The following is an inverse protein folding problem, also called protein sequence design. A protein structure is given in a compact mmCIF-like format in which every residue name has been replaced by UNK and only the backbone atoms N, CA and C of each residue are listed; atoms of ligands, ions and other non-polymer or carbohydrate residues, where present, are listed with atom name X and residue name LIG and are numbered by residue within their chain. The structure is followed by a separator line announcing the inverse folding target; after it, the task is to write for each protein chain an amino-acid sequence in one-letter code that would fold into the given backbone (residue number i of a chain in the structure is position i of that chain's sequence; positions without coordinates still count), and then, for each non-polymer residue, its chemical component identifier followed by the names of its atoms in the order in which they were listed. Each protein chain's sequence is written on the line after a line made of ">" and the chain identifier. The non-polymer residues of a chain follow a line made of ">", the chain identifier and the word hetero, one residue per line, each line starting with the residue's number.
data_IF_667021756976
#
_entry.id   IF_667021756976
#
_cell.length_a   1.000
_cell.length_b   1.000
_cell.length_c   1.000
_cell.angle_alpha   90.00
_cell.angle_beta   90.00
_cell.angle_gamma   90.00
#
_symmetry.space_group_name_H-M   'P 1'
#
loop_
_entity.id
_entity.type
_entity.pdbx_description
1 polymer ?
#
# COMPACT_ATOMS: atom_id res chain seq x y z
N UNK A 1 3.46 -10.90 4.37
CA UNK A 1 3.69 -9.82 3.99
C UNK A 1 3.24 -8.80 5.03
N UNK A 2 3.32 -7.62 5.84
CA UNK A 2 2.90 -6.63 6.61
C UNK A 2 1.27 -6.72 5.81
N UNK A 3 0.73 -6.37 6.74
CA UNK A 3 -1.26 -5.90 5.79
C UNK A 3 -0.92 -4.99 6.08
N UNK A 4 -2.32 -4.11 4.92
CA UNK A 4 -2.91 -3.59 4.23
C UNK A 4 -2.03 -1.82 5.06
N UNK A 5 -2.93 -2.61 6.49
CA UNK A 5 -2.57 -1.53 7.92
C UNK A 5 -1.59 -1.15 8.50
N UNK A 6 -0.50 -2.10 7.88
CA UNK A 6 0.63 -2.29 8.45
C UNK A 6 1.40 -1.15 7.44
N UNK A 7 1.38 -0.73 6.37
CA UNK A 7 1.78 -0.08 5.13
C UNK A 7 1.10 1.06 5.46
N UNK A 8 -0.09 1.42 5.57
CA UNK A 8 -0.95 2.80 5.29
C UNK A 8 -0.76 3.40 6.85
N UNK A 9 -0.03 3.01 8.02
CA UNK A 9 0.57 3.03 9.49
C UNK A 9 1.79 3.35 8.77
N UNK A 10 2.91 3.14 8.07
CA UNK A 10 3.99 3.64 7.68
C UNK A 10 4.11 4.65 6.87
N UNK A 11 3.33 4.61 5.73
CA UNK A 11 3.02 5.78 5.02
C UNK A 11 2.84 7.39 5.42
N UNK A 12 1.69 6.91 6.53
CA UNK A 12 1.21 8.32 7.45
C UNK A 12 2.58 8.60 8.60
N UNK A 13 3.75 7.84 8.85
CA UNK A 13 4.68 7.99 9.78
C UNK A 13 5.68 8.93 9.12
N UNK A 14 6.06 8.19 7.59
CA UNK A 14 6.94 8.64 6.72
C UNK A 14 6.37 10.33 5.80
N UNK A 15 5.29 10.37 6.02
CA UNK A 15 4.57 11.52 5.73
C UNK A 15 4.78 12.96 6.85
N UNK A 16 4.41 12.41 7.96
CA UNK A 16 4.65 13.29 9.29
C UNK A 16 6.06 13.93 9.20
N UNK A 17 6.87 13.09 8.48
CA UNK A 17 8.21 13.36 8.77
C UNK A 17 9.10 14.50 7.18
N UNK A 18 8.08 14.67 6.44
CA UNK A 18 8.23 15.44 5.76
C UNK A 18 8.19 17.07 6.00
N UNK A 19 8.90 17.75 5.49
CA UNK A 19 8.95 19.17 6.00
C UNK A 19 8.18 19.89 4.77
N UNK A 20 7.61 21.03 4.92
CA UNK A 20 6.94 21.95 3.95
C UNK A 20 7.12 21.48 2.69
N UNK A 21 6.88 20.91 1.88
CA UNK A 21 6.47 20.80 0.22
C UNK A 21 5.81 20.60 -0.40
N UNK A 22 5.99 20.99 -2.04
CA UNK A 22 4.71 20.75 -3.08
C UNK A 22 4.31 19.15 -2.96
N UNK A 23 5.06 18.30 -2.39
CA UNK A 23 4.96 16.73 -2.27
C UNK A 23 3.48 16.54 -1.62
N UNK A 24 3.64 17.38 0.08
CA UNK A 24 2.53 17.25 1.07
C UNK A 24 1.32 17.94 0.44
N UNK A 25 1.47 18.89 0.27
CA UNK A 25 -0.13 18.84 -0.78
C UNK A 25 -0.42 18.28 -1.79
N UNK A 26 0.41 17.93 -2.57
CA UNK A 26 0.44 16.47 -3.94
C UNK A 26 -1.10 15.79 -3.06
N UNK A 27 0.12 14.72 -2.04
CA UNK A 27 -0.33 13.69 -0.90
C UNK A 27 -1.71 13.88 -0.30
N UNK A 28 -1.94 15.16 0.17
CA UNK A 28 -3.49 16.18 0.62
C UNK A 28 -4.79 15.80 -0.39
N UNK A 29 -4.09 16.18 -1.61
CA UNK A 29 -5.21 16.14 -2.47
C UNK A 29 -5.33 14.58 -2.94
N UNK A 30 -4.46 13.98 -2.74
CA UNK A 30 -4.93 12.48 -3.35
C UNK A 30 -4.79 11.22 -2.45
N UNK A 31 -4.93 11.52 -1.35
CA UNK A 31 -4.29 10.33 -0.09
C UNK A 31 -4.77 9.30 -0.51
N UNK A 32 -6.19 8.74 -0.86
CA UNK A 32 -6.24 7.38 -1.52
C UNK A 32 -5.39 6.95 -2.07
N UNK A 33 -4.89 7.41 -3.15
CA UNK A 33 -4.04 7.22 -3.89
C UNK A 33 -2.36 6.99 -3.51
N UNK A 34 -2.13 7.94 -2.62
CA UNK A 34 -0.85 7.72 -1.82
C UNK A 34 -1.18 6.54 -0.92
N UNK A 35 -2.37 6.15 -0.07
CA UNK A 35 -2.32 5.03 0.76
C UNK A 35 -2.56 3.74 -0.49
N UNK A 36 -3.41 3.57 -1.18
CA UNK A 36 -3.06 2.14 -2.52
C UNK A 36 -1.84 1.59 -2.78
N UNK A 37 -0.65 3.05 -3.26
CA UNK A 37 0.04 3.04 -3.81
C UNK A 37 1.59 2.36 -2.74
N UNK A 38 1.00 3.11 -1.32
CA UNK A 38 1.96 2.53 -0.47
C UNK A 38 1.85 1.09 -0.09
N UNK A 39 0.93 0.64 -0.27
CA UNK A 39 0.34 -0.78 -0.32
C UNK A 39 1.22 -1.34 -1.33
N UNK A 40 1.37 -0.81 -2.17
CA UNK A 40 2.63 -1.54 -2.88
C UNK A 40 1.83 -2.94 -3.97
N UNK A 41 2.57 -3.95 -4.55
CA UNK A 41 2.15 -4.92 -5.01
C UNK A 41 1.32 -5.98 -4.34
N UNK A 42 1.18 -6.04 -3.12
CA UNK A 42 0.75 -6.57 -1.88
C UNK A 42 -0.78 -6.54 -1.94
N UNK A 43 -1.28 -5.32 -2.29
CA UNK A 43 -2.72 -5.74 -2.90
C UNK A 43 -3.19 -6.59 -3.80
N UNK A 44 -2.07 -6.58 -5.29
CA UNK A 44 -2.29 -7.80 -6.13
C UNK A 44 -2.22 -9.29 -5.60
N UNK A 45 -1.34 -9.59 -4.70
CA UNK A 45 -1.46 -11.05 -3.96
C UNK A 45 -2.26 -11.32 -3.04
N UNK A 46 -3.42 -10.38 -2.50
CA UNK A 46 -4.60 -10.44 -1.57
C UNK A 46 -5.45 -10.60 -2.60
N UNK A 47 -5.51 -10.05 -3.27
CA UNK A 47 -6.63 -10.35 -4.70
C UNK A 47 -6.13 -11.33 -5.70
N UNK A 48 -4.81 -12.21 -5.07
CA UNK A 48 -4.63 -13.19 -6.39
C UNK A 48 -4.65 -13.25 -7.82
N UNK A 49 -4.05 -11.77 -7.86
CA UNK A 49 -4.20 -11.22 -9.49
C UNK A 49 -3.12 -11.73 -10.41
N UNK A 50 -2.49 -12.66 -9.67
CA UNK A 50 -0.93 -13.55 -10.69
C UNK A 50 -1.51 -14.41 -11.62
N UNK A 51 -2.15 -14.40 -12.63
CA UNK A 51 -2.85 -15.44 -13.39
C UNK A 51 -2.08 -16.86 -13.47
N UNK A 52 -1.16 -17.03 -13.02
CA UNK A 52 -0.23 -18.39 -13.24
C UNK A 52 0.24 -18.93 -12.13
N UNK A 53 -0.40 -18.40 -10.40
CA UNK A 53 -0.54 -18.77 -9.16
C UNK A 53 -1.39 -20.28 -8.87
N UNK A 54 -0.71 -21.14 -8.24
CA UNK A 54 -0.98 -22.00 -8.08
C UNK A 54 -2.36 -22.28 -6.94
N UNK A 55 -3.32 -22.07 -7.41
CA UNK A 55 -4.74 -22.55 -6.70
C UNK A 55 -4.92 -23.25 -5.23
N UNK A 56 -3.35 -24.21 -5.33
CA UNK A 56 -3.83 -24.93 -3.68
C UNK A 56 -2.79 -23.66 -2.95
N UNK A 57 -1.46 -23.10 -3.63
CA UNK A 57 -0.75 -22.32 -2.53
C UNK A 57 -1.35 -20.66 -1.83
N UNK A 58 -2.33 -20.21 -2.03
CA UNK A 58 -3.37 -18.96 -1.88
C UNK A 58 -4.04 -19.35 -0.76
N UNK A 59 -4.23 -20.87 -0.33
CA UNK A 59 -5.04 -21.35 1.06
C UNK A 59 -4.62 -21.61 2.09
N UNK A 60 -3.35 -21.41 2.22
CA UNK A 60 -2.68 -21.37 3.48
C UNK A 60 -2.25 -20.06 4.34
N UNK A 61 -2.75 -19.31 3.82
CA UNK A 61 -3.59 -17.87 4.88
C UNK A 61 -4.61 -17.56 5.54
#
# INVERSE_FOLDING_TARGET
>A
MPNVLAHGLMAKAVQSQLHESKLLSTIDAYEDVFLFASSGPDFLFYYNMWPWDDPQAAKRV
#
